data_IF_022575670201
#
_entry.id   IF_022575670201
#
_cell.length_a   1.000
_cell.length_b   1.000
_cell.length_c   1.000
_cell.angle_alpha   90.00
_cell.angle_beta   90.00
_cell.angle_gamma   90.00
#
_symmetry.space_group_name_H-M   'P 1'
#
loop_
_entity.id
_entity.type
_entity.pdbx_description
1 polymer ?
#
# COMPACT_ATOMS: atom_id res chain seq x y z
N UNK A 1 25.80 6.35 -0.90
CA UNK A 1 25.98 7.54 -0.54
C UNK A 1 26.73 7.52 0.84
N UNK A 2 28.00 8.03 1.57
CA UNK A 2 28.41 7.52 2.52
C UNK A 2 28.16 9.41 2.93
N UNK A 3 27.15 9.45 4.41
CA UNK A 3 26.98 10.68 4.77
C UNK A 3 27.91 10.94 6.01
N UNK A 4 28.90 11.56 5.90
CA UNK A 4 29.62 11.61 7.04
C UNK A 4 29.19 12.77 8.09
N UNK A 5 28.61 12.85 8.67
CA UNK A 5 27.78 13.26 9.93
C UNK A 5 28.20 14.28 10.72
N UNK A 6 29.52 13.84 10.86
CA UNK A 6 30.50 15.12 11.00
C UNK A 6 30.47 16.52 11.12
N UNK A 7 29.97 16.82 10.01
CA UNK A 7 29.57 18.09 9.94
C UNK A 7 28.58 19.03 10.00
N UNK A 8 27.40 17.96 10.30
CA UNK A 8 26.18 18.52 10.84
C UNK A 8 25.68 19.49 12.09
N UNK A 9 26.52 20.63 12.17
CA UNK A 9 25.79 22.13 12.72
C UNK A 9 25.76 22.69 12.28
N UNK A 10 24.30 23.08 12.92
CA UNK A 10 23.66 24.44 12.39
C UNK A 10 22.40 23.61 11.57
N UNK A 11 22.43 22.32 11.31
CA UNK A 11 21.34 21.98 10.42
C UNK A 11 19.88 21.75 11.24
N UNK A 12 18.80 22.28 11.02
CA UNK A 12 17.39 22.65 11.65
C UNK A 12 16.89 21.16 10.95
N UNK A 13 16.53 21.02 9.48
CA UNK A 13 15.96 19.96 9.22
C UNK A 13 16.96 19.74 8.43
N UNK A 14 16.43 17.82 8.06
CA UNK A 14 17.30 17.28 6.67
C UNK A 14 16.45 16.14 6.68
N UNK A 15 16.35 16.02 5.50
CA UNK A 15 15.33 14.96 4.55
C UNK A 15 16.40 14.07 3.48
N UNK A 16 16.30 12.84 4.01
CA UNK A 16 17.22 11.79 3.10
C UNK A 16 16.16 10.35 2.16
N UNK A 17 16.13 11.11 0.87
CA UNK A 17 15.20 10.14 0.34
C UNK A 17 16.37 9.60 -1.05
N UNK A 18 16.32 8.25 -0.90
CA UNK A 18 16.40 7.92 -2.11
C UNK A 18 16.00 7.57 -3.51
N UNK A 19 16.12 8.45 -4.64
CA UNK A 19 15.83 8.54 -5.46
C UNK A 19 15.64 7.07 -6.92
N UNK A 20 16.17 5.92 -6.31
CA UNK A 20 16.13 4.71 -7.16
C UNK A 20 16.22 3.36 -6.18
N UNK A 21 15.30 2.64 -6.48
CA UNK A 21 15.68 1.22 -5.74
C UNK A 21 16.68 0.24 -6.11
N UNK A 22 17.69 1.24 -6.31
CA UNK A 22 18.96 0.24 -6.51
C UNK A 22 20.21 0.98 -5.94
N UNK A 23 20.39 2.67 -5.38
CA UNK A 23 20.92 2.87 -4.88
C UNK A 23 21.06 3.38 -3.13
N UNK A 24 21.18 2.12 -2.35
CA UNK A 24 21.31 1.90 -1.09
C UNK A 24 21.91 3.46 -0.38
N UNK A 25 20.84 4.08 0.41
CA UNK A 25 21.33 5.19 1.25
C UNK A 25 21.76 4.71 2.19
N UNK A 26 22.75 3.32 2.49
CA UNK A 26 23.68 3.10 3.62
C UNK A 26 24.06 4.16 4.15
N UNK A 27 23.52 4.64 5.59
CA UNK A 27 24.17 5.46 6.32
C UNK A 27 25.09 4.43 7.02
N UNK A 28 26.24 4.17 6.33
CA UNK A 28 27.50 3.61 7.15
C UNK A 28 28.10 4.49 7.93
N UNK A 29 27.85 4.44 9.65
CA UNK A 29 28.26 4.48 10.24
C UNK A 29 30.30 3.90 10.26
N UNK A 30 31.13 4.84 10.25
CA UNK A 30 32.54 4.35 9.97
C UNK A 30 33.03 3.39 11.13
N UNK A 31 32.52 4.00 12.42
CA UNK A 31 32.33 3.73 13.85
C UNK A 31 31.40 2.66 14.43
N UNK A 32 32.19 1.65 15.24
CA UNK A 32 31.11 0.59 16.07
C UNK A 32 31.05 0.74 17.28
N UNK A 33 31.19 2.13 18.22
CA UNK A 33 30.93 2.93 19.18
C UNK A 33 30.44 4.11 18.45
N UNK A 34 29.24 4.04 19.14
CA UNK A 34 27.98 5.59 19.41
C UNK A 34 28.46 6.57 18.95
N UNK A 35 29.38 7.29 17.78
CA UNK A 35 29.11 8.78 17.71
C UNK A 35 28.39 9.23 18.51
N UNK A 36 28.39 9.54 20.01
CA UNK A 36 27.51 10.56 20.79
C UNK A 36 27.90 12.18 19.99
N UNK A 37 27.21 12.28 18.93
CA UNK A 37 26.80 13.86 18.18
C UNK A 37 26.35 14.78 19.54
N UNK A 38 27.12 15.33 20.31
CA UNK A 38 27.00 16.03 21.51
C UNK A 38 26.67 17.65 20.90
N UNK A 39 26.74 17.84 19.42
CA UNK A 39 26.15 19.04 19.05
C UNK A 39 25.16 18.97 17.79
N UNK A 40 24.26 18.05 17.87
CA UNK A 40 23.28 18.58 16.70
C UNK A 40 23.01 19.09 16.72
N UNK A 41 22.57 20.17 15.99
CA UNK A 41 20.97 20.90 15.96
C UNK A 41 19.79 20.85 15.40
N UNK A 42 19.86 19.56 15.09
CA UNK A 42 18.24 18.71 13.77
C UNK A 42 17.31 18.86 15.29
N UNK A 43 16.45 19.78 14.48
CA UNK A 43 15.06 19.39 14.75
C UNK A 43 14.14 18.11 14.27
N UNK A 44 14.35 18.33 13.22
CA UNK A 44 13.57 17.36 12.11
C UNK A 44 13.93 16.52 11.53
N UNK A 45 13.66 15.14 11.44
CA UNK A 45 14.35 14.35 10.13
C UNK A 45 13.10 14.01 9.70
N UNK A 46 13.37 13.49 8.37
CA UNK A 46 12.61 12.45 7.33
C UNK A 46 13.28 11.49 6.86
N UNK A 47 13.22 10.43 6.43
CA UNK A 47 13.78 9.78 6.22
C UNK A 47 13.35 8.33 5.24
N UNK A 48 13.94 8.08 4.21
CA UNK A 48 13.10 6.55 3.83
C UNK A 48 14.48 5.67 4.01
N UNK A 49 14.16 4.42 4.85
CA UNK A 49 15.28 3.41 4.89
C UNK A 49 14.89 2.06 4.30
N UNK A 50 15.89 0.95 3.90
CA UNK A 50 15.54 -0.17 3.65
C UNK A 50 15.15 -1.31 4.55
N UNK A 51 15.28 -0.96 6.07
CA UNK A 51 15.18 -1.79 7.10
C UNK A 51 14.69 -1.28 8.42
N UNK A 52 14.43 -2.00 9.66
CA UNK A 52 14.17 -0.69 10.52
C UNK A 52 15.34 -0.71 11.41
N UNK A 53 16.20 -2.20 11.02
CA UNK A 53 17.46 -1.68 12.38
C UNK A 53 18.01 0.10 11.78
N UNK A 54 17.86 0.32 10.98
CA UNK A 54 18.67 1.43 10.25
C UNK A 54 18.04 2.93 10.97
N UNK A 55 17.11 2.38 11.07
CA UNK A 55 15.92 3.20 12.11
C UNK A 55 16.39 3.38 13.66
N UNK A 56 16.47 2.31 13.80
CA UNK A 56 17.10 1.98 15.11
C UNK A 56 18.81 2.63 15.51
N UNK A 57 19.43 2.52 14.85
CA UNK A 57 20.85 2.98 15.01
C UNK A 57 20.65 4.16 14.75
N UNK A 58 20.12 5.18 13.98
CA UNK A 58 19.60 6.56 14.08
C UNK A 58 19.32 7.27 15.37
N UNK A 59 18.17 6.31 16.15
CA UNK A 59 17.73 7.20 17.65
C UNK A 59 18.23 6.61 18.53
N UNK A 60 19.94 6.12 18.61
CA UNK A 60 20.18 5.96 19.55
C UNK A 60 21.08 6.30 20.14
N UNK A 61 20.73 7.23 20.81
CA UNK A 61 21.53 8.68 21.34
C UNK A 61 22.38 9.48 20.52
N UNK A 62 22.02 9.35 18.90
CA UNK A 62 22.59 10.40 18.23
C UNK A 62 22.24 12.01 18.03
N UNK A 63 20.78 11.86 18.44
CA UNK A 63 19.94 13.06 17.85
C UNK A 63 18.84 13.70 19.36
N UNK A 64 19.91 14.08 20.08
CA UNK A 64 19.55 14.33 21.49
C UNK A 64 18.57 15.40 21.54
N UNK A 65 18.45 15.96 20.15
CA UNK A 65 17.56 17.42 19.89
C UNK A 65 16.37 17.26 18.92
N UNK A 66 16.21 15.79 18.61
CA UNK A 66 15.56 15.87 17.20
C UNK A 66 13.70 15.93 17.97
N UNK A 67 12.83 16.90 17.98
CA UNK A 67 11.20 17.12 18.42
C UNK A 67 11.19 16.00 17.68
N UNK A 68 10.92 15.90 15.94
CA UNK A 68 10.39 15.72 14.77
C UNK A 68 10.91 14.58 13.92
N UNK A 69 10.45 13.08 14.00
CA UNK A 69 11.01 12.06 13.18
C UNK A 69 10.11 11.68 12.26
N UNK A 70 10.44 11.79 10.56
CA UNK A 70 9.38 10.80 9.72
C UNK A 70 10.22 9.46 9.43
N UNK A 71 9.94 8.20 9.23
CA UNK A 71 10.42 7.38 8.77
C UNK A 71 9.54 6.34 7.99
N UNK A 72 10.07 5.96 6.39
CA UNK A 72 9.30 5.52 5.76
C UNK A 72 10.22 3.90 4.82
N UNK A 73 9.75 3.25 5.57
CA UNK A 73 10.40 2.04 5.27
C UNK A 73 9.66 0.99 4.59
N UNK A 74 10.97 0.74 3.64
CA UNK A 74 10.82 -0.43 2.70
C UNK A 74 10.58 -1.84 3.01
N UNK A 75 11.41 -2.30 4.25
CA UNK A 75 10.48 -3.28 4.50
C UNK A 75 11.38 -3.23 6.09
N UNK A 76 10.25 -4.73 6.97
CA UNK A 76 10.82 -5.09 8.39
C UNK A 76 10.88 -6.58 8.64
N UNK A 77 11.97 -6.90 8.97
CA UNK A 77 12.23 -7.95 9.37
C UNK A 77 12.60 -8.17 10.80
N UNK A 78 12.53 -9.13 11.59
CA UNK A 78 13.02 -9.63 12.48
C UNK A 78 14.57 -9.90 12.98
N UNK A 79 15.52 -8.82 13.52
CA UNK A 79 16.56 -9.63 14.08
C UNK A 79 16.21 -9.19 15.62
N UNK A 80 16.96 -10.62 16.43
CA UNK A 80 17.20 -10.75 17.93
C UNK A 80 17.86 -9.86 18.78
N UNK A 81 18.46 -8.18 17.87
CA UNK A 81 18.77 -7.37 18.93
C UNK A 81 18.30 -6.11 19.82
N UNK A 82 16.99 -6.05 19.50
CA UNK A 82 16.20 -4.95 20.04
C UNK A 82 16.27 -4.85 21.50
N UNK A 83 17.13 -5.40 22.42
CA UNK A 83 16.94 -5.53 23.95
C UNK A 83 18.16 -4.26 23.87
N UNK A 84 18.09 -3.47 24.88
CA UNK A 84 19.34 -2.66 25.38
C UNK A 84 19.26 -1.11 24.23
N UNK A 85 18.95 -0.42 24.17
CA UNK A 85 18.28 1.37 23.53
C UNK A 85 17.59 1.81 24.43
N UNK A 86 18.29 2.83 25.13
CA UNK A 86 17.72 4.21 26.08
C UNK A 86 16.46 4.83 25.51
N UNK A 87 15.25 5.53 26.23
CA UNK A 87 14.57 6.24 26.20
C UNK A 87 14.75 7.50 24.91
N UNK A 88 13.89 7.71 24.40
CA UNK A 88 13.68 9.44 23.71
C UNK A 88 12.88 9.97 24.20
N UNK A 89 13.43 10.57 25.17
CA UNK A 89 12.28 11.58 25.90
C UNK A 89 11.84 13.14 24.93
N UNK A 90 12.55 13.66 23.75
CA UNK A 90 12.76 14.85 23.57
C UNK A 90 11.98 14.77 22.11
N UNK A 91 11.83 13.81 21.83
CA UNK A 91 10.72 13.33 20.20
C UNK A 91 9.42 13.41 20.66
N UNK A 92 8.35 14.35 20.37
CA UNK A 92 7.31 15.28 20.07
C UNK A 92 6.26 14.39 18.91
N UNK A 93 6.75 14.34 17.73
CA UNK A 93 6.21 13.68 16.67
C UNK A 93 7.42 12.78 16.23
N UNK A 94 6.25 12.01 15.68
CA UNK A 94 6.79 10.20 15.18
C UNK A 94 5.84 10.25 13.96
N UNK A 95 6.41 9.50 12.59
CA UNK A 95 5.56 8.96 12.03
C UNK A 95 6.67 8.06 11.23
N UNK A 96 5.47 6.73 11.04
CA UNK A 96 6.40 5.36 10.61
C UNK A 96 5.37 4.87 9.97
N UNK A 97 5.65 4.37 7.96
CA UNK A 97 5.28 4.25 7.15
C UNK A 97 6.35 2.90 6.94
N UNK A 98 5.56 1.73 6.57
CA UNK A 98 5.77 0.70 6.37
C UNK A 98 5.03 0.17 5.48
N UNK A 99 5.14 -0.22 3.63
CA UNK A 99 4.72 -0.49 2.76
C UNK A 99 4.44 -2.40 3.06
N UNK A 100 5.44 -2.78 3.26
CA UNK A 100 5.47 -3.97 3.30
C UNK A 100 4.85 -4.62 4.58
N UNK A 101 4.47 -6.13 4.81
CA UNK A 101 3.63 -6.71 5.78
C UNK A 101 4.54 -7.15 6.48
N UNK A 102 4.40 -6.47 8.18
CA UNK A 102 5.59 -7.45 8.96
C UNK A 102 5.00 -8.25 9.78
N UNK A 103 5.44 -9.89 10.03
CA UNK A 103 5.10 -10.10 11.07
C UNK A 103 5.36 -9.95 12.64
N UNK A 104 5.95 -9.43 12.56
CA UNK A 104 6.87 -8.73 14.08
C UNK A 104 6.47 -7.85 14.91
N UNK A 105 5.02 -6.86 14.60
CA UNK A 105 4.94 -5.89 15.29
C UNK A 105 4.75 -5.33 16.69
N UNK A 106 4.49 -6.57 17.33
CA UNK A 106 4.13 -6.55 18.71
C UNK A 106 5.85 -6.76 19.25
N UNK A 107 6.77 -7.37 18.47
CA UNK A 107 8.30 -7.81 18.69
C UNK A 107 8.79 -6.60 18.46
N UNK A 108 8.61 -5.86 17.41
CA UNK A 108 9.63 -4.56 17.11
C UNK A 108 8.99 -3.13 17.39
N UNK A 109 7.45 -2.77 16.53
CA UNK A 109 7.21 -1.58 16.48
C UNK A 109 6.72 -1.35 17.94
N UNK A 110 5.71 -2.12 18.73
CA UNK A 110 5.17 -1.94 20.39
C UNK A 110 6.10 -1.86 20.87
N UNK A 111 7.56 -2.31 21.47
CA UNK A 111 8.59 -1.69 21.92
C UNK A 111 9.46 -0.58 21.81
N UNK A 112 9.59 -0.62 20.56
CA UNK A 112 10.03 0.94 20.06
C UNK A 112 8.91 2.25 20.19
N UNK A 113 7.69 2.26 20.29
CA UNK A 113 6.54 3.24 20.39
C UNK A 113 7.35 3.43 21.62
N UNK A 114 6.43 2.44 22.78
CA UNK A 114 7.15 2.63 24.41
C UNK A 114 8.52 3.00 24.98
N UNK A 115 9.26 3.26 24.06
CA UNK A 115 10.77 3.98 24.25
C UNK A 115 10.50 5.87 23.79
N UNK A 116 9.02 5.81 23.24
CA UNK A 116 8.80 7.62 23.23
C UNK A 116 7.36 7.72 23.85
N UNK A 117 7.64 7.83 24.99
CA UNK A 117 6.69 7.74 25.95
C UNK A 117 6.08 9.28 25.69
N UNK A 118 6.60 10.39 25.54
CA UNK A 118 6.89 11.47 25.71
C UNK A 118 5.82 12.16 23.91
N UNK A 119 6.22 11.32 23.34
CA UNK A 119 4.70 11.73 22.03
C UNK A 119 3.74 12.49 22.29
N UNK A 120 3.64 13.53 21.50
CA UNK A 120 2.39 14.70 21.47
C UNK A 120 1.83 14.08 20.49
N UNK A 121 2.70 13.87 18.89
CA UNK A 121 1.78 13.46 17.91
C UNK A 121 2.48 12.01 17.20
N UNK A 122 1.76 11.19 16.49
CA UNK A 122 2.09 9.70 16.19
C UNK A 122 0.90 9.29 15.18
N UNK A 123 1.67 8.76 13.95
CA UNK A 123 1.11 8.31 12.72
C UNK A 123 1.51 7.67 12.36
N UNK A 124 0.67 6.68 12.24
CA UNK A 124 1.55 5.06 11.47
C UNK A 124 0.31 4.55 10.11
N UNK A 125 1.75 4.27 9.38
CA UNK A 125 0.68 3.51 7.93
C UNK A 125 1.58 1.61 8.33
N UNK A 126 0.75 0.98 8.35
CA UNK A 126 1.46 -0.79 8.67
C UNK A 126 0.74 -1.73 8.37
N UNK A 127 1.19 -2.61 7.23
CA UNK A 127 0.84 -3.47 7.36
C UNK A 127 1.24 -4.68 8.03
N UNK A 128 0.51 -5.23 8.95
CA UNK A 128 0.87 -6.52 9.78
C UNK A 128 -0.04 -7.76 9.59
N UNK A 129 1.00 -8.97 10.00
CA UNK A 129 0.40 -10.07 9.99
C UNK A 129 0.69 -10.88 11.26
N UNK A 130 -0.47 -11.09 12.32
CA UNK A 130 -0.45 -11.68 13.03
C UNK A 130 -1.24 -13.14 12.93
N UNK A 131 -0.49 -14.57 13.66
CA UNK A 131 -0.97 -15.77 13.34
C UNK A 131 -2.43 -15.95 14.42
N UNK A 132 -2.52 -14.85 15.32
CA UNK A 132 -3.67 -15.25 16.15
C UNK A 132 -4.57 -14.06 16.55
N UNK A 133 -4.36 -12.96 16.24
CA UNK A 133 -5.76 -11.52 16.12
C UNK A 133 -5.45 -10.62 15.62
N UNK A 134 -6.87 -9.83 14.94
CA UNK A 134 -6.43 -8.27 14.36
C UNK A 134 -5.59 -7.63 15.14
N UNK A 135 -5.18 -6.28 14.89
CA UNK A 135 -5.48 -5.16 15.68
C UNK A 135 -6.13 -4.77 15.59
N UNK A 136 -7.11 -4.70 16.57
CA UNK A 136 -8.31 -3.73 17.27
C UNK A 136 -7.84 -2.72 18.33
N UNK A 137 -8.70 -1.88 18.09
CA UNK A 137 -9.39 -0.71 19.00
C UNK A 137 -8.42 -1.45 20.90
N UNK A 138 -8.75 -2.62 21.11
CA UNK A 138 -8.17 -2.34 22.37
C UNK A 138 -6.66 -3.01 22.49
N UNK A 139 -6.44 -3.42 21.58
CA UNK A 139 -4.76 -3.94 21.37
C UNK A 139 -4.15 -2.15 21.32
N UNK A 140 -4.42 -1.37 20.52
CA UNK A 140 -3.93 0.03 20.69
C UNK A 140 -4.00 0.75 21.43
N UNK A 141 -5.27 0.61 22.68
CA UNK A 141 -5.59 1.21 23.88
C UNK A 141 -4.25 0.97 24.73
N UNK A 142 -4.31 -0.41 24.98
CA UNK A 142 -3.25 -1.48 25.26
C UNK A 142 -1.99 -0.84 24.97
N UNK A 143 -1.35 -0.95 24.13
CA UNK A 143 -0.18 -1.28 23.67
C UNK A 143 0.47 0.56 23.27
N UNK A 144 -0.70 1.39 22.95
CA UNK A 144 -0.18 2.64 22.49
C UNK A 144 -0.34 3.84 22.96
N UNK A 145 -1.96 3.76 23.40
CA UNK A 145 -2.53 5.02 24.40
C UNK A 145 -2.18 4.96 25.77
N UNK A 146 -2.47 4.16 26.30
CA UNK A 146 -2.18 3.76 27.67
C UNK A 146 -0.53 4.20 28.29
N UNK A 147 0.19 3.90 27.29
CA UNK A 147 1.94 4.19 27.41
C UNK A 147 2.39 5.56 26.84
N UNK A 148 1.70 6.27 26.29
CA UNK A 148 1.93 7.95 25.90
C UNK A 148 1.16 8.59 26.71
N UNK A 149 0.78 9.06 27.89
CA UNK A 149 0.20 9.82 28.63
C UNK A 149 -0.16 11.33 27.89
N UNK A 150 0.81 12.13 27.26
CA UNK A 150 1.09 13.04 26.08
C UNK A 150 0.41 12.78 24.30
N UNK A 151 -0.15 11.95 24.52
CA UNK A 151 -0.31 12.11 22.79
C UNK A 151 -1.64 13.01 22.72
N UNK A 152 -1.85 13.57 21.93
CA UNK A 152 -2.85 14.33 21.93
C UNK A 152 -3.33 14.53 20.42
N UNK A 153 -2.49 13.52 19.17
CA UNK A 153 -2.83 13.50 18.27
C UNK A 153 -2.56 12.15 17.60
N UNK A 154 -3.22 10.94 16.93
CA UNK A 154 -3.04 9.91 17.06
C UNK A 154 -3.84 9.82 15.70
N UNK A 155 -3.09 9.54 14.25
CA UNK A 155 -3.49 8.96 13.46
C UNK A 155 -2.86 7.88 12.72
N UNK A 156 -3.49 6.95 12.01
CA UNK A 156 -3.25 5.59 11.86
C UNK A 156 -3.66 4.59 10.57
N UNK A 157 -3.76 4.51 9.68
CA UNK A 157 -3.86 3.00 9.01
C UNK A 157 -2.72 1.93 9.40
N UNK A 158 -3.88 1.09 9.42
CA UNK A 158 -3.42 -0.20 9.91
C UNK A 158 -4.28 -1.68 9.11
N UNK A 159 -3.56 -2.25 8.22
CA UNK A 159 -3.94 -3.51 8.38
C UNK A 159 -3.51 -4.87 8.32
N UNK A 160 -4.08 -5.20 9.47
CA UNK A 160 -3.88 -6.62 10.22
C UNK A 160 -4.29 -7.77 9.32
N UNK A 161 -3.71 -8.64 9.17
CA UNK A 161 -4.21 -10.14 8.53
C UNK A 161 -3.64 -11.62 9.26
N UNK A 162 -4.72 -12.45 9.38
CA UNK A 162 -4.47 -13.62 10.60
C UNK A 162 -4.86 -15.02 9.71
N UNK A 163 -4.45 -16.17 10.19
CA UNK A 163 -4.73 -16.71 9.51
C UNK A 163 -5.71 -17.68 9.94
N UNK A 164 -6.96 -17.71 9.04
CA UNK A 164 -8.22 -18.73 9.53
C UNK A 164 -8.23 -19.94 10.55
N UNK A 165 -6.73 -21.25 10.39
CA UNK A 165 -7.38 -22.03 10.24
C UNK A 165 -6.95 -22.27 12.37
N UNK A 166 -6.71 -21.23 12.74
CA UNK A 166 -6.17 -21.71 14.07
C UNK A 166 -7.44 -20.78 15.16
N UNK A 167 -8.30 -20.12 13.83
CA UNK A 167 -9.49 -19.29 14.69
C UNK A 167 -11.24 -19.96 15.18
N UNK A 168 -11.55 -19.91 16.68
CA UNK A 168 -12.33 -20.30 16.84
C UNK A 168 -13.83 -19.20 16.79
N UNK A 169 -13.24 -17.92 17.05
CA UNK A 169 -13.66 -17.00 16.84
C UNK A 169 -13.70 -15.89 15.69
N UNK A 170 -14.43 -15.44 14.02
CA UNK A 170 -14.29 -14.64 13.63
C UNK A 170 -15.09 -13.61 13.59
N UNK A 171 -14.66 -12.06 14.37
CA UNK A 171 -14.71 -11.01 14.54
C UNK A 171 -15.28 -10.20 13.66
N UNK A 172 -16.63 -9.88 13.13
CA UNK A 172 -17.05 -9.18 12.20
C UNK A 172 -16.27 -7.70 12.16
N UNK A 173 -16.82 -6.93 11.50
CA UNK A 173 -16.68 -5.01 11.41
C UNK A 173 -17.27 -4.37 12.33
N UNK A 174 -18.52 -4.79 12.98
CA UNK A 174 -18.82 -4.72 13.77
C UNK A 174 -18.20 -4.79 15.22
N UNK A 175 -17.94 -5.77 15.66
CA UNK A 175 -17.16 -6.14 16.64
C UNK A 175 -16.13 -5.34 16.62
N UNK A 176 -15.06 -5.40 15.65
CA UNK A 176 -14.33 -4.50 15.53
C UNK A 176 -14.26 -2.82 16.12
N UNK A 177 -15.33 -2.66 14.73
CA UNK A 177 -15.63 -1.18 15.14
C UNK A 177 -16.04 -0.62 16.60
N UNK A 178 -16.58 -1.90 17.78
CA UNK A 178 -17.18 -1.60 19.32
C UNK A 178 -16.10 -1.02 19.87
N UNK A 179 -14.15 -1.70 19.58
CA UNK A 179 -13.45 -1.93 20.37
C UNK A 179 -12.65 -0.48 20.47
N UNK A 180 -13.50 0.95 19.76
CA UNK A 180 -13.17 2.06 19.68
C UNK A 180 -14.41 2.80 20.04
N UNK A 181 -15.14 2.54 20.50
CA UNK A 181 -16.20 3.36 21.15
C UNK A 181 -15.55 4.29 22.19
N UNK A 182 -14.47 3.97 23.32
CA UNK A 182 -13.63 4.84 23.58
C UNK A 182 -12.56 5.43 23.51
N UNK A 183 -12.34 5.31 22.11
CA UNK A 183 -11.04 5.77 21.96
C UNK A 183 -11.22 7.55 21.48
N UNK A 184 -10.31 8.06 21.78
CA UNK A 184 -10.15 9.79 21.93
C UNK A 184 -10.34 10.08 20.56
N UNK A 185 -10.54 9.65 19.47
CA UNK A 185 -10.47 9.99 17.84
C UNK A 185 -11.61 9.51 17.66
N UNK A 186 -12.95 9.80 17.67
CA UNK A 186 -14.34 9.45 17.38
C UNK A 186 -14.27 8.99 15.97
N UNK A 187 -13.33 9.48 15.13
CA UNK A 187 -13.26 8.80 13.33
C UNK A 187 -12.66 7.75 13.19
N UNK A 188 -12.88 6.74 13.56
CA UNK A 188 -12.59 5.41 13.09
C UNK A 188 -13.48 4.60 12.37
N UNK A 189 -12.83 3.97 11.36
CA UNK A 189 -13.41 3.46 10.57
C UNK A 189 -12.87 2.20 10.63
N UNK A 190 -13.46 1.27 10.92
CA UNK A 190 -13.05 -0.63 10.01
C UNK A 190 -13.66 -1.12 9.54
N UNK A 191 -13.48 -2.16 8.84
CA UNK A 191 -14.10 -3.31 8.12
C UNK A 191 -12.89 -4.86 8.07
N UNK A 192 -14.17 -5.46 7.70
CA UNK A 192 -13.16 -6.78 8.21
C UNK A 192 -13.46 -7.98 6.48
N UNK A 193 -12.78 -8.48 5.85
CA UNK A 193 -12.69 -9.48 5.37
C UNK A 193 -12.52 -10.87 5.03
N UNK A 194 -13.11 -11.78 5.02
CA UNK A 194 -12.91 -13.05 5.10
C UNK A 194 -12.08 -13.79 3.78
N UNK A 195 -11.16 -14.50 3.40
CA UNK A 195 -10.59 -14.74 2.01
C UNK A 195 -10.26 -16.27 2.07
N UNK A 196 -11.45 -17.33 2.02
CA UNK A 196 -11.35 -18.35 2.46
C UNK A 196 -10.29 -19.07 1.33
N UNK A 197 -10.08 -18.75 -0.03
CA UNK A 197 -9.10 -19.86 -0.72
C UNK A 197 -7.36 -19.90 0.03
N UNK A 198 -7.24 -18.48 0.31
CA UNK A 198 -5.93 -18.29 0.90
C UNK A 198 -5.96 -18.81 2.14
N UNK A 199 -7.38 -18.79 3.14
CA UNK A 199 -7.89 -18.77 4.65
C UNK A 199 -7.02 -17.83 5.49
N UNK A 200 -7.20 -16.52 4.88
CA UNK A 200 -6.62 -15.65 5.62
C UNK A 200 -7.87 -14.49 6.06
N UNK A 201 -7.67 -13.75 7.07
CA UNK A 201 -8.95 -12.66 7.71
C UNK A 201 -7.77 -11.52 7.63
N UNK A 202 -8.63 -10.24 6.99
CA UNK A 202 -8.09 -9.38 6.73
C UNK A 202 -8.56 -7.98 7.72
N UNK A 203 -8.30 -6.98 8.52
CA UNK A 203 -8.59 -6.38 9.26
C UNK A 203 -8.21 -4.78 8.76
N UNK A 204 -9.31 -3.93 8.69
CA UNK A 204 -8.66 -2.63 8.48
C UNK A 204 -9.16 -1.73 9.19
N UNK A 205 -8.05 -0.69 9.99
CA UNK A 205 -8.76 0.25 10.94
C UNK A 205 -7.66 1.48 10.85
N UNK A 206 -8.68 2.46 10.35
CA UNK A 206 -8.04 3.50 10.02
C UNK A 206 -8.90 5.06 10.93
N UNK A 207 -7.82 6.08 11.02
CA UNK A 207 -7.98 7.08 11.43
C UNK A 207 -8.76 8.28 10.23
N UNK A 208 -9.89 8.33 9.70
CA UNK A 208 -10.67 9.34 9.24
C UNK A 208 -10.21 11.42 9.24
N UNK A 209 -10.70 11.96 8.15
CA UNK A 209 -10.18 11.39 6.80
C UNK A 209 -8.97 11.35 7.20
N UNK A 210 -8.84 10.32 5.64
CA UNK A 210 -7.22 9.19 6.20
C UNK A 210 -6.22 10.42 4.82
N UNK A 211 -5.43 9.73 5.91
CA UNK A 211 -3.79 11.09 5.37
C UNK A 211 -3.30 10.13 4.55
N UNK A 212 -3.33 8.73 4.35
CA UNK A 212 -2.34 7.87 3.35
C UNK A 212 -2.36 8.51 1.65
N UNK A 213 -0.93 8.56 0.93
CA UNK A 213 -0.81 7.93 -0.03
C UNK A 213 -1.60 6.56 -0.86
N UNK A 214 -1.58 5.95 -0.14
CA UNK A 214 -1.74 4.51 -0.64
C UNK A 214 -2.96 3.81 0.13
N UNK A 215 -3.43 2.75 -0.40
CA UNK A 215 -4.68 1.74 0.15
C UNK A 215 -4.55 0.63 -0.28
N UNK A 216 -3.94 -0.42 0.14
CA UNK A 216 -3.53 -1.58 -0.04
C UNK A 216 -4.76 -2.47 0.20
N UNK A 217 -4.80 -3.27 -0.78
CA UNK A 217 -5.77 -4.88 -0.32
C UNK A 217 -7.17 -4.11 -0.25
N UNK A 218 -7.91 -3.57 -0.51
CA UNK A 218 -9.26 -3.56 -0.61
C UNK A 218 -10.38 -4.59 -1.70
N UNK A 219 -11.01 -5.08 -0.20
CA UNK A 219 -11.69 -6.19 -0.96
C UNK A 219 -12.92 -6.07 -0.81
N UNK A 220 -14.27 -6.90 -2.11
CA UNK A 220 -15.57 -6.41 -1.83
C UNK A 220 -16.45 -6.36 -0.67
N UNK A 221 -16.05 -5.98 0.41
CA UNK A 221 -16.63 -5.43 1.86
C UNK A 221 -16.64 -4.13 2.10
N UNK A 222 -15.51 -2.99 1.03
CA UNK A 222 -15.07 -1.83 1.55
C UNK A 222 -16.47 -0.98 1.44
N UNK A 223 -16.75 -0.13 2.34
CA UNK A 223 -17.61 0.35 3.19
C UNK A 223 -17.66 1.72 2.19
N UNK A 224 -16.41 2.36 1.06
CA UNK A 224 -16.62 3.40 0.59
C UNK A 224 -16.18 4.11 1.30
N UNK A 225 -16.50 6.06 1.18
CA UNK A 225 -15.93 7.04 1.37
C UNK A 225 -14.85 7.70 0.16
N UNK A 226 -14.89 9.19 1.03
CA UNK A 226 -14.00 10.10 0.32
C UNK A 226 -12.29 10.01 0.52
N UNK A 227 -11.06 9.58 -0.34
CA UNK A 227 -10.09 9.62 0.27
C UNK A 227 -9.33 10.51 -0.69
N UNK A 228 -9.60 11.84 -0.67
CA UNK A 228 -8.54 13.00 -1.30
C UNK A 228 -6.98 12.95 -1.61
N UNK A 229 -6.32 12.17 -0.67
CA UNK A 229 -5.08 12.21 -0.27
C UNK A 229 -4.51 10.73 -0.94
N UNK A 230 -4.77 9.93 -1.45
CA UNK A 230 -4.74 8.06 -2.03
C UNK A 230 -4.77 8.68 -3.16
N UNK A 231 -3.75 7.99 -3.85
CA UNK A 231 -3.08 7.83 -5.09
C UNK A 231 -2.68 6.50 -5.63
N UNK A 232 -2.38 5.76 -4.99
CA UNK A 232 -1.70 4.23 -5.15
C UNK A 232 -3.18 3.35 -4.38
N UNK A 233 -3.90 2.72 -5.06
CA UNK A 233 -4.62 1.53 -4.98
C UNK A 233 -4.32 0.16 -5.36
N UNK A 234 -4.69 -0.58 -4.09
CA UNK A 234 -4.54 -2.23 -4.62
C UNK A 234 -5.25 -2.56 -4.71
N UNK A 235 -6.15 -3.61 -5.60
CA UNK A 235 -7.70 -4.67 -5.28
C UNK A 235 -7.21 -6.17 -4.91
N UNK A 236 -7.65 -6.69 -3.99
CA UNK A 236 -7.32 -8.47 -3.89
C UNK A 236 -8.64 -8.43 -3.52
N UNK A 237 -8.98 -9.97 -3.67
CA UNK A 237 -10.26 -10.49 -3.11
C UNK A 237 -10.53 -12.29 -3.55
N UNK A 238 -10.39 -12.63 -3.23
CA UNK A 238 -11.27 -14.13 -3.20
C UNK A 238 -12.16 -14.44 -3.82
N UNK A 239 -13.19 -13.66 -4.40
CA UNK A 239 -14.72 -13.29 -4.51
C UNK A 239 -14.12 -12.40 -6.18
N UNK A 240 -15.48 -12.39 -7.50
CA UNK A 240 -15.17 -11.90 -7.86
C UNK A 240 -15.31 -10.01 -7.84
N UNK A 241 -14.97 -9.52 -8.77
CA UNK A 241 -15.42 -8.10 -8.54
C UNK A 241 -16.47 -7.43 -9.67
N UNK A 242 -17.29 -7.11 -9.25
CA UNK A 242 -18.17 -6.54 -10.27
C UNK A 242 -18.28 -5.33 -10.83
N UNK A 243 -18.94 -4.79 -11.60
CA UNK A 243 -18.76 -3.48 -12.41
C UNK A 243 -19.09 -2.24 -11.83
N UNK A 244 -20.15 -2.95 -10.10
CA UNK A 244 -20.36 -1.48 -8.83
C UNK A 244 -19.54 -1.41 -8.05
N UNK A 245 -18.36 -2.87 -7.97
CA UNK A 245 -17.24 -2.53 -7.53
C UNK A 245 -16.12 -1.37 -7.96
N UNK A 246 -15.83 -1.39 -9.13
CA UNK A 246 -15.18 -0.31 -9.49
C UNK A 246 -15.61 0.90 -9.25
N UNK A 247 -16.97 1.26 -9.66
CA UNK A 247 -17.51 2.47 -10.01
C UNK A 247 -17.14 2.72 -8.49
N UNK A 248 -17.49 2.07 -7.49
CA UNK A 248 -17.39 2.61 -6.07
C UNK A 248 -15.94 3.18 -5.81
N UNK A 249 -15.05 2.39 -6.14
CA UNK A 249 -13.40 2.57 -6.21
C UNK A 249 -13.18 3.99 -6.66
N UNK A 250 -13.52 3.83 -7.81
CA UNK A 250 -13.48 5.79 -8.80
C UNK A 250 -13.98 6.75 -7.80
N UNK A 251 -15.39 6.37 -7.40
CA UNK A 251 -16.06 7.64 -6.46
C UNK A 251 -15.31 7.76 -5.56
N UNK A 252 -14.67 6.49 -4.90
CA UNK A 252 -13.73 6.69 -3.25
C UNK A 252 -12.51 7.48 -3.39
N UNK A 253 -12.17 7.24 -4.59
CA UNK A 253 -10.32 7.41 -4.89
C UNK A 253 -10.13 8.43 -6.29
N UNK A 254 -10.73 9.79 -6.04
CA UNK A 254 -10.96 10.71 -7.11
C UNK A 254 -9.51 10.78 -7.84
N UNK A 255 -8.47 10.58 -7.17
CA UNK A 255 -7.01 11.59 -7.26
C UNK A 255 -5.93 9.77 -7.83
N UNK A 256 -6.69 8.69 -8.03
CA UNK A 256 -5.70 7.53 -7.86
C UNK A 256 -4.74 7.51 -9.32
N UNK A 257 -3.82 7.60 -9.07
CA UNK A 257 -2.77 7.50 -10.47
C UNK A 257 -2.37 6.30 -10.34
N UNK A 258 -2.26 5.60 -9.08
CA UNK A 258 -1.65 3.73 -9.73
C UNK A 258 -2.98 2.91 -9.67
N UNK A 259 -3.49 2.56 -9.88
CA UNK A 259 -4.48 1.09 -9.76
C UNK A 259 -4.05 -0.55 -10.39
N UNK A 260 -4.20 -1.37 -8.69
CA UNK A 260 -3.03 -2.68 -9.38
C UNK A 260 -4.84 -3.33 -8.94
N UNK A 261 -4.83 -4.78 -9.95
CA UNK A 261 -6.24 -5.32 -9.39
C UNK A 261 -5.62 -6.88 -9.41
N UNK A 262 -5.56 -7.66 -8.53
CA UNK A 262 -5.48 -9.08 -7.99
C UNK A 262 -6.72 -10.25 -7.88
N UNK A 263 -7.10 -10.56 -9.18
CA UNK A 263 -8.43 -11.74 -9.03
C UNK A 263 -8.32 -12.37 -10.22
N UNK A 264 -8.43 -13.90 -9.68
CA UNK A 264 -8.38 -14.48 -10.74
C UNK A 264 -9.67 -15.38 -11.31
N UNK A 265 -10.83 -15.03 -10.33
CA UNK A 265 -12.10 -15.10 -10.67
C UNK A 265 -12.89 -14.53 -11.68
N UNK A 266 -13.69 -15.17 -12.49
CA UNK A 266 -14.57 -14.29 -13.77
C UNK A 266 -15.70 -13.53 -12.96
N UNK A 267 -16.12 -12.48 -13.46
CA UNK A 267 -17.02 -11.48 -12.84
C UNK A 267 -18.44 -12.88 -13.16
N UNK A 268 -19.39 -12.50 -12.12
CA UNK A 268 -20.63 -12.97 -12.55
C UNK A 268 -21.48 -12.96 -12.95
N UNK A 269 -21.83 -11.24 -13.16
CA UNK A 269 -22.36 -10.31 -13.85
C UNK A 269 -21.44 -10.20 -15.34
N UNK A 270 -21.42 -11.01 -16.32
CA UNK A 270 -20.89 -10.67 -17.58
C UNK A 270 -22.22 -9.68 -17.98
N UNK A 271 -21.14 -8.63 -18.36
CA UNK A 271 -21.70 -7.86 -19.60
C UNK A 271 -21.68 -7.93 -20.83
N UNK A 272 -22.26 -8.85 -21.45
CA UNK A 272 -21.52 -9.70 -22.51
C UNK A 272 -22.45 -8.53 -23.33
N UNK A 273 -21.89 -7.70 -24.81
CA UNK A 273 -22.86 -7.25 -25.77
C UNK A 273 -23.91 -7.78 -26.08
N UNK A 274 -23.66 -9.06 -26.29
CA UNK A 274 -24.57 -9.85 -26.79
C UNK A 274 -26.11 -10.63 -26.00
N UNK A 275 -26.12 -9.67 -25.15
CA UNK A 275 -27.56 -9.99 -24.38
C UNK A 275 -28.56 -8.67 -24.94
N UNK A 276 -29.25 -9.28 -25.99
CA UNK A 276 -30.28 -8.81 -26.42
C UNK A 276 -31.78 -8.26 -26.02
N UNK A 277 -31.16 -8.45 -24.03
CA UNK A 277 -32.62 -8.58 -23.73
C UNK A 277 -32.91 -7.62 -22.54
N UNK A 278 -31.94 -6.57 -21.90
CA UNK A 278 -32.34 -5.82 -21.10
C UNK A 278 -30.99 -4.39 -21.02
N UNK A 279 -30.80 -3.43 -21.36
CA UNK A 279 -30.42 -1.91 -21.15
C UNK A 279 -30.25 -1.79 -20.18
N UNK A 280 -28.97 -2.47 -19.43
CA UNK A 280 -28.75 -2.24 -18.52
C UNK A 280 -27.75 -1.00 -18.88
N UNK A 281 -27.67 0.31 -18.26
CA UNK A 281 -26.73 1.62 -18.60
C UNK A 281 -26.05 1.25 -17.35
N UNK A 282 -25.17 0.54 -17.47
CA UNK A 282 -24.35 0.98 -16.13
C UNK A 282 -23.55 2.61 -16.25
N UNK A 283 -23.20 2.93 -15.58
CA UNK A 283 -22.29 3.90 -15.46
C UNK A 283 -21.05 4.42 -16.00
N UNK A 284 -20.86 4.90 -16.70
CA UNK A 284 -19.27 4.75 -17.08
C UNK A 284 -18.52 5.22 -16.10
N UNK A 285 -17.16 4.30 -15.97
CA UNK A 285 -16.16 4.87 -14.82
C UNK A 285 -15.14 5.45 -15.29
N UNK A 286 -14.90 6.30 -14.39
CA UNK A 286 -13.88 7.66 -14.81
C UNK A 286 -12.69 7.43 -14.18
N UNK A 287 -11.77 6.95 -15.01
CA UNK A 287 -10.25 7.11 -13.93
C UNK A 287 -9.29 8.29 -14.26
N UNK A 288 -9.87 9.63 -14.16
CA UNK A 288 -8.98 11.23 -14.71
C UNK A 288 -7.65 11.08 -14.76
N UNK A 289 -7.22 10.64 -13.19
CA UNK A 289 -5.87 10.55 -13.14
C UNK A 289 -4.97 9.58 -13.12
N UNK A 290 -5.57 8.52 -13.80
CA UNK A 290 -4.73 6.77 -13.41
C UNK A 290 -3.33 7.16 -15.00
N UNK A 291 -2.36 6.80 -14.29
CA UNK A 291 -1.03 6.70 -14.95
C UNK A 291 -0.46 5.44 -14.95
N UNK A 292 -0.86 4.28 -14.37
CA UNK A 292 -0.41 3.02 -13.94
C UNK A 292 -1.43 1.79 -13.59
N UNK A 293 -1.40 1.11 -14.73
CA UNK A 293 -2.93 0.33 -13.78
C UNK A 293 -1.81 -1.53 -14.49
N UNK A 294 -2.29 -2.16 -13.13
CA UNK A 294 -1.37 -3.16 -13.29
C UNK A 294 -2.45 -4.37 -13.67
N UNK A 295 -2.43 -5.45 -14.29
CA UNK A 295 -3.53 -6.14 -14.72
C UNK A 295 -2.85 -7.46 -15.46
N UNK A 296 -1.51 -7.90 -14.59
CA UNK A 296 -0.35 -9.01 -14.64
C UNK A 296 -1.46 -10.50 -14.09
N UNK A 297 -1.88 -10.73 -13.02
CA UNK A 297 -2.76 -11.34 -12.14
C UNK A 297 -4.45 -11.53 -12.09
N UNK A 298 -4.57 -11.01 -13.28
CA UNK A 298 -6.07 -10.91 -13.28
C UNK A 298 -6.88 -11.97 -14.74
N UNK A 299 -8.23 -12.30 -14.20
CA UNK A 299 -8.98 -12.85 -15.39
C UNK A 299 -9.34 -11.54 -16.53
N UNK A 300 -9.60 -12.41 -17.43
CA UNK A 300 -9.92 -11.50 -19.25
C UNK A 300 -11.06 -10.26 -18.67
N UNK A 301 -12.04 -11.13 -17.93
CA UNK A 301 -13.28 -10.33 -17.92
C UNK A 301 -12.57 -8.69 -16.83
N UNK A 302 -11.87 -8.62 -16.42
CA UNK A 302 -11.46 -7.10 -15.42
C UNK A 302 -10.40 -7.08 -17.07
N UNK A 303 -9.26 -7.23 -17.58
CA UNK A 303 -9.25 -6.73 -18.66
C UNK A 303 -10.58 -6.22 -19.32
N UNK A 304 -11.45 -6.57 -20.19
CA UNK A 304 -12.48 -6.43 -21.02
C UNK A 304 -12.86 -5.18 -20.17
N UNK A 305 -13.45 -5.13 -18.88
CA UNK A 305 -13.73 -3.93 -17.67
C UNK A 305 -13.35 -2.55 -18.58
N UNK A 306 -12.01 -2.87 -18.41
CA UNK A 306 -11.18 -1.54 -18.21
C UNK A 306 -10.48 -1.13 -20.09
N UNK A 307 -10.36 -2.28 -20.53
CA UNK A 307 -9.91 -1.60 -22.27
C UNK A 307 -11.71 -1.33 -23.17
N UNK A 308 -12.80 -1.84 -22.28
CA UNK A 308 -13.84 -1.62 -23.28
C UNK A 308 -14.47 0.30 -22.71
N UNK A 309 -14.67 0.98 -24.15
CA UNK A 309 -14.96 1.97 -24.26
C UNK A 309 -16.36 2.51 -23.41
N UNK A 310 -17.03 1.55 -23.57
CA UNK A 310 -18.44 1.83 -22.88
C UNK A 310 -18.70 1.42 -21.25
N UNK A 311 -17.41 0.85 -20.94
CA UNK A 311 -17.21 0.37 -19.63
C UNK A 311 -16.78 1.40 -18.21
N UNK A 312 -15.37 1.87 -19.26
CA UNK A 312 -14.40 2.70 -18.45
C UNK A 312 -13.83 3.53 -19.50
N UNK A 313 -13.96 4.76 -19.08
CA UNK A 313 -12.92 5.83 -19.58
C UNK A 313 -11.60 5.88 -19.24
N UNK A 314 -11.03 5.52 -19.84
CA UNK A 314 -9.14 5.61 -19.45
C UNK A 314 -8.43 7.68 -20.03
N UNK A 315 -7.90 8.07 -19.20
CA UNK A 315 -7.26 9.03 -19.32
C UNK A 315 -5.96 8.76 -20.29
N UNK A 316 -5.78 9.79 -20.38
CA UNK A 316 -4.29 9.58 -22.02
C UNK A 316 -3.26 8.94 -21.06
N UNK A 317 -1.89 8.89 -21.78
CA UNK A 317 -0.61 8.26 -21.12
C UNK A 317 -0.45 7.39 -20.03
N UNK A 318 -1.45 6.72 -20.38
CA UNK A 318 -1.81 5.48 -19.16
C UNK A 318 -0.49 4.40 -19.23
N UNK A 319 0.07 3.64 -18.73
CA UNK A 319 0.77 2.66 -18.25
C UNK A 319 0.39 1.47 -18.00
N UNK A 320 0.44 0.49 -18.88
CA UNK A 320 -0.71 -0.63 -18.62
C UNK A 320 0.12 -1.79 -18.69
N UNK A 321 0.13 -2.76 -17.74
CA UNK A 321 1.10 -3.77 -17.28
C UNK A 321 -0.18 -5.47 -17.61
N UNK A 322 0.23 -5.96 -18.14
CA UNK A 322 -0.66 -6.91 -18.71
C UNK A 322 -0.16 -8.00 -19.31
N UNK A 323 -1.14 -9.38 -18.97
CA UNK A 323 -0.49 -10.75 -19.72
C UNK A 323 -0.98 -10.89 -21.02
N UNK A 324 0.24 -10.87 -22.23
CA UNK A 324 0.06 -10.37 -23.56
C UNK A 324 -0.77 -12.49 -24.39
N UNK A 325 -1.29 -12.49 -23.56
CA UNK A 325 -2.37 -13.72 -24.18
C UNK A 325 -3.89 -13.76 -23.43
N UNK A 326 -4.02 -12.80 -22.39
CA UNK A 326 -5.34 -12.23 -22.00
C UNK A 326 -5.52 -11.19 -22.83
N UNK A 327 -4.56 -10.35 -23.17
CA UNK A 327 -4.67 -8.95 -24.19
C UNK A 327 -5.33 -9.69 -25.19
N UNK A 328 -4.19 -10.80 -25.95
CA UNK A 328 -4.57 -10.77 -27.10
C UNK A 328 -6.06 -11.35 -27.00
N UNK A 329 -6.61 -12.67 -26.17
CA UNK A 329 -7.59 -13.09 -26.07
C UNK A 329 -9.35 -11.68 -25.75
N UNK A 330 -8.92 -11.03 -25.33
CA UNK A 330 -9.91 -9.67 -25.15
C UNK A 330 -10.01 -8.93 -26.18
N UNK A 331 -8.98 -8.71 -27.08
CA UNK A 331 -9.27 -7.44 -28.56
C UNK A 331 -9.39 -8.56 -29.26
N UNK A 332 -9.66 -10.08 -29.70
CA UNK A 332 -9.71 -10.59 -30.34
C UNK A 332 -8.00 -10.30 -31.20
N UNK A 333 -6.88 -10.67 -30.77
CA UNK A 333 -6.10 -10.64 -32.07
C UNK A 333 -5.92 -9.40 -32.23
N UNK A 334 -6.53 -8.49 -31.77
CA UNK A 334 -6.16 -6.80 -31.89
C UNK A 334 -6.94 -6.47 -33.08
N UNK A 335 -8.24 -7.07 -32.98
CA UNK A 335 -9.44 -6.43 -34.21
C UNK A 335 -10.44 -5.82 -33.55
N UNK A 336 -10.70 -5.83 -32.18
CA UNK A 336 -11.25 -5.60 -32.17
C UNK A 336 -11.84 -4.13 -31.22
N UNK A 337 -13.10 -3.51 -32.45
CA UNK A 337 -13.34 -1.98 -32.33
C UNK A 337 -13.63 -1.39 -31.15
N UNK A 338 -14.37 -2.46 -30.10
CA UNK A 338 -15.07 -1.32 -28.82
C UNK A 338 -13.67 -1.18 -27.79
N UNK A 339 -12.44 -1.94 -27.81
CA UNK A 339 -11.43 -1.98 -26.71
C UNK A 339 -10.16 -0.98 -27.27
N UNK A 340 -10.56 -0.51 -28.91
CA UNK A 340 -9.47 0.48 -29.70
C UNK A 340 -9.40 1.66 -28.77
N UNK A 341 -10.48 2.21 -28.29
CA UNK A 341 -10.31 3.40 -28.33
C UNK A 341 -9.66 3.89 -26.44
N UNK A 342 -9.55 2.92 -25.34
CA UNK A 342 -8.98 2.92 -24.55
C UNK A 342 -7.14 2.57 -25.01
N UNK A 343 -7.00 1.62 -25.57
CA UNK A 343 -5.86 1.00 -26.43
C UNK A 343 -4.99 2.13 -27.14
N UNK A 344 -5.80 3.14 -27.76
CA UNK A 344 -5.04 4.13 -27.87
C UNK A 344 -4.23 5.15 -27.08
N UNK A 345 -5.06 5.01 -25.68
CA UNK A 345 -4.18 5.74 -25.01
C UNK A 345 -3.59 5.38 -24.08
N UNK A 346 -2.73 4.33 -24.33
CA UNK A 346 -2.10 3.61 -23.34
C UNK A 346 -0.14 4.29 -23.92
N UNK A 347 0.35 4.37 -22.92
CA UNK A 347 1.43 5.30 -24.02
C UNK A 347 2.75 4.23 -23.51
N UNK A 348 2.18 3.56 -22.69
CA UNK A 348 3.60 2.40 -22.41
C UNK A 348 2.81 0.94 -21.95
N UNK A 349 3.15 -0.41 -22.61
CA UNK A 349 2.65 -1.53 -22.20
C UNK A 349 3.44 -2.42 -22.17
N UNK A 350 3.45 -2.84 -20.89
CA UNK A 350 4.37 -4.04 -20.08
C UNK A 350 3.81 -5.29 -20.41
N UNK A 351 4.35 -5.94 -21.11
CA UNK A 351 3.50 -7.24 -21.69
C UNK A 351 4.74 -8.64 -21.09
N UNK A 352 3.76 -8.86 -20.04
CA UNK A 352 4.25 -10.65 -19.52
C UNK A 352 4.11 -11.76 -20.76
N UNK A 353 4.85 -11.90 -21.34
CA UNK A 353 4.98 -13.04 -22.61
C UNK A 353 6.07 -14.35 -21.92
N UNK A 354 4.99 -15.46 -22.48
CA UNK A 354 6.03 -16.53 -22.52
C UNK A 354 7.11 -17.12 -23.83
N UNK A 355 6.96 -15.85 -24.97
CA UNK A 355 7.98 -16.02 -25.65
C UNK A 355 7.77 -14.58 -26.84
N UNK A 356 8.81 -15.03 -27.59
CA UNK A 356 8.55 -13.63 -28.25
C UNK A 356 7.41 -13.48 -29.42
N UNK A 357 7.02 -12.54 -29.65
CA UNK A 357 5.68 -11.78 -30.00
C UNK A 357 5.42 -11.33 -31.19
N UNK A 358 4.57 -11.34 -32.65
CA UNK A 358 4.41 -10.64 -33.44
C UNK A 358 4.17 -8.95 -33.41
N UNK A 359 4.95 -8.24 -33.93
CA UNK A 359 4.68 -7.04 -33.03
C UNK A 359 3.63 -6.15 -33.87
N UNK A 360 3.65 -6.67 -35.44
CA UNK A 360 2.88 -5.52 -35.86
C UNK A 360 1.84 -4.96 -35.60
N UNK A 361 0.63 -6.60 -35.70
CA UNK A 361 -0.84 -5.73 -34.96
C UNK A 361 -1.15 -5.09 -33.95
N UNK A 362 -0.04 -5.46 -33.11
CA UNK A 362 0.15 -4.93 -31.84
C UNK A 362 0.43 -3.55 -31.61
N UNK A 363 0.98 -2.74 -32.58
CA UNK A 363 1.68 -1.38 -33.13
C UNK A 363 0.65 -0.88 -33.35
N UNK A 364 0.09 -1.46 -34.40
CA UNK A 364 -0.93 -0.49 -35.10
C UNK A 364 -2.41 -0.17 -34.05
N UNK A 365 -2.17 -1.46 -33.41
CA UNK A 365 -3.58 -1.09 -31.77
C UNK A 365 -3.12 -0.21 -30.65
N UNK A 366 -1.72 -0.18 -30.54
CA UNK A 366 -1.41 0.56 -29.61
C UNK A 366 -0.61 1.43 -30.36
N UNK A 367 -1.06 2.45 -30.90
CA UNK A 367 0.24 3.50 -31.85
C UNK A 367 1.26 4.76 -30.84
N UNK A 368 0.77 5.32 -29.71
CA UNK A 368 1.70 5.62 -29.19
C UNK A 368 2.16 4.89 -28.16
N UNK A 369 1.77 3.67 -27.93
CA UNK A 369 2.86 3.09 -26.76
C UNK A 369 3.90 2.56 -27.70
N UNK A 370 4.57 2.78 -25.78
CA UNK A 370 6.26 2.13 -25.65
C UNK A 370 5.88 0.30 -25.39
N UNK A 371 6.27 -0.06 -26.15
CA UNK A 371 6.14 -1.70 -25.93
C UNK A 371 7.37 -2.32 -25.29
N UNK A 372 7.24 -2.70 -24.01
CA UNK A 372 8.20 -3.38 -23.15
C UNK A 372 7.84 -5.06 -22.97
N UNK A 373 8.72 -5.79 -23.32
CA UNK A 373 8.73 -7.56 -22.72
C UNK A 373 9.11 -8.37 -20.91
N UNK A 374 8.67 -8.34 -20.35
CA UNK A 374 8.87 -8.67 -19.07
C UNK A 374 8.75 -10.66 -19.37
N UNK A 375 9.74 -10.88 -19.56
CA UNK A 375 10.19 -12.61 -19.06
C UNK A 375 10.41 -12.92 -17.84
N UNK A 376 9.78 -13.51 -17.07
CA UNK A 376 9.95 -13.97 -16.01
C UNK A 376 10.39 -15.27 -16.37
N UNK A 377 11.53 -15.62 -16.06
CA UNK A 377 12.13 -17.15 -15.33
C UNK A 377 11.46 -17.48 -14.57
N UNK A 378 10.50 -18.75 -14.36
CA UNK A 378 10.20 -19.29 -13.44
C UNK A 378 11.20 -20.06 -12.44
N UNK A 379 12.08 -19.32 -11.77
CA UNK A 379 12.44 -20.19 -10.50
C UNK A 379 11.40 -21.20 -9.91
N UNK A 380 11.31 -22.26 -10.36
CA UNK A 380 10.65 -23.30 -9.70
C UNK A 380 11.55 -24.15 -8.55
N UNK A 381 11.57 -23.37 -7.50
CA UNK A 381 12.20 -24.12 -6.34
C UNK A 381 11.46 -25.54 -6.45
N UNK A 382 11.91 -26.73 -6.65
CA UNK A 382 11.48 -27.77 -6.22
C UNK A 382 11.16 -28.56 -4.89
#
# INVERSE_FOLDING_TARGET
MQLHLDCLTNLISLTLYESSYKNRVLLCFDDPLPPTFRSSTLLKLNIRVQCFEDCLYLLNGRFNQLHTLYVDIVDIYHQDQIENQGDLPNLKCFSLSCESTTSDYNKTIVPLLNRMSNLEELSLYLAVYDDETFIDGNHLKKNIINRMPRLNQFRFYIRSNMFIRNQMYFPSTEDIQQTFIDFPNNEIVSYVDYLPETREGRCHIYSYPSFTPYYTDIANNFPGGLFQHVRVVSLYDDSPFEHEFFLQIAQSFPFVEQLSVINHKSQNRKQSYESNNDNQNFSLIEYLFLSEHNLLNVHDDYIEQFLFNSKTCLPNNVSLYINYKSLQRVTHNFTRDATRINSTKINYLNLRAESECSNLSLQEYFPYAKICYSIMFWITEQ
#
